data_IF_934717011528
#
_entry.id   IF_934717011528
#
_cell.length_a   1.000
_cell.length_b   1.000
_cell.length_c   1.000
_cell.angle_alpha   90.00
_cell.angle_beta   90.00
_cell.angle_gamma   90.00
#
_symmetry.space_group_name_H-M   'P 1'
#
loop_
_entity.id
_entity.type
_entity.pdbx_description
1 polymer ?
#
# COMPACT_ATOMS: atom_id res chain seq x y z
N UNK A 1 -9.23 -8.16 -34.99
CA UNK A 1 -9.60 -7.14 -34.02
C UNK A 1 -8.62 -6.00 -34.27
N UNK A 2 -8.06 -4.95 -34.59
CA UNK A 2 -7.63 -4.16 -34.76
C UNK A 2 -7.01 -3.24 -33.36
N UNK A 3 -5.78 -3.31 -32.86
CA UNK A 3 -5.68 -2.63 -31.68
C UNK A 3 -5.65 -1.63 -31.34
N UNK A 4 -5.69 -0.83 -30.46
CA UNK A 4 -5.80 0.91 -29.62
C UNK A 4 -4.08 0.94 -29.83
N UNK A 5 -4.53 2.04 -30.56
CA UNK A 5 -3.35 3.38 -30.47
C UNK A 5 -3.25 4.17 -28.91
N UNK A 6 -2.05 4.26 -28.66
CA UNK A 6 -2.05 4.59 -27.02
C UNK A 6 -1.14 5.84 -26.71
N UNK A 7 -1.43 6.59 -26.36
CA UNK A 7 -0.81 8.45 -26.20
C UNK A 7 -0.55 8.66 -24.55
N UNK A 8 0.13 8.52 -23.85
CA UNK A 8 0.77 8.68 -22.61
C UNK A 8 1.24 10.08 -22.00
N UNK A 9 0.57 10.67 -21.50
CA UNK A 9 1.22 12.44 -20.62
C UNK A 9 1.34 12.70 -19.65
N UNK A 10 2.39 13.13 -19.50
CA UNK A 10 2.58 13.42 -17.52
C UNK A 10 2.16 14.80 -17.77
N UNK A 11 1.26 15.38 -16.59
CA UNK A 11 1.18 16.86 -16.85
C UNK A 11 1.39 16.80 -15.04
N UNK A 12 1.13 18.51 -14.76
CA UNK A 12 1.09 18.67 -13.69
C UNK A 12 -0.45 19.39 -13.17
N UNK A 13 -0.62 18.61 -11.64
CA UNK A 13 -2.28 19.42 -11.80
C UNK A 13 -2.52 20.01 -10.28
N UNK A 14 -2.36 21.53 -10.04
CA UNK A 14 -2.63 22.25 -8.76
C UNK A 14 -3.50 21.92 -8.52
N UNK A 15 -3.46 21.37 -6.90
CA UNK A 15 -4.73 21.46 -5.75
C UNK A 15 -4.33 21.84 -4.38
N UNK A 16 -5.74 22.20 -3.82
CA UNK A 16 -5.46 22.81 -2.56
C UNK A 16 -5.86 21.55 -1.78
N UNK A 17 -5.21 21.21 -1.00
CA UNK A 17 -5.03 20.69 0.05
C UNK A 17 -5.65 21.31 1.31
N UNK A 18 -6.54 21.60 1.59
CA UNK A 18 -7.01 21.86 3.33
C UNK A 18 -5.72 20.90 4.42
N UNK A 19 -5.15 21.21 5.56
CA UNK A 19 -4.93 20.63 6.18
C UNK A 19 -5.19 20.01 7.07
N UNK A 20 -5.90 19.17 7.78
CA UNK A 20 -6.89 18.71 8.74
C UNK A 20 -5.76 18.85 9.83
N UNK A 21 -6.04 19.41 10.66
CA UNK A 21 -5.46 18.99 12.23
C UNK A 21 -6.35 19.49 13.51
N UNK A 22 -6.68 18.82 14.38
CA UNK A 22 -7.83 18.72 15.52
C UNK A 22 -7.72 20.36 16.58
N UNK A 23 -6.60 20.87 16.16
CA UNK A 23 -6.16 21.71 17.06
C UNK A 23 -6.47 23.45 16.87
N UNK A 24 -6.91 23.68 15.47
CA UNK A 24 -7.30 24.98 15.11
C UNK A 24 -8.73 24.95 14.57
N UNK A 25 -9.64 24.29 14.56
CA UNK A 25 -10.87 24.15 13.50
C UNK A 25 -11.40 25.61 12.92
N UNK A 26 -11.17 26.90 13.29
CA UNK A 26 -11.41 27.99 12.31
C UNK A 26 -10.68 28.60 11.84
N UNK A 27 -9.43 27.73 10.92
CA UNK A 27 -8.50 28.46 10.15
C UNK A 27 -7.46 27.58 9.69
N UNK A 28 -7.85 26.69 8.54
CA UNK A 28 -6.81 25.61 7.61
C UNK A 28 -5.77 26.81 7.05
N UNK A 29 -4.64 26.70 7.25
CA UNK A 29 -3.93 26.97 6.03
C UNK A 29 -4.56 26.31 4.60
N UNK A 30 -4.75 26.33 3.35
CA UNK A 30 -5.04 25.81 2.34
C UNK A 30 -3.61 25.37 1.39
N UNK A 31 -2.54 24.37 1.50
CA UNK A 31 -1.70 24.19 0.62
C UNK A 31 -1.72 24.19 -0.57
N UNK A 32 -1.32 25.09 -1.45
CA UNK A 32 -1.63 24.42 -2.69
C UNK A 32 -0.12 23.71 -3.53
N UNK A 33 -0.92 22.01 -3.75
CA UNK A 33 0.02 21.43 -3.92
C UNK A 33 0.35 20.86 -5.30
N UNK A 34 0.88 20.92 -6.32
CA UNK A 34 1.67 20.61 -7.45
C UNK A 34 1.61 18.99 -7.90
N UNK A 35 0.19 18.15 -8.62
CA UNK A 35 0.65 16.44 -8.37
C UNK A 35 0.75 16.49 -9.85
N UNK A 36 1.53 15.08 -9.92
CA UNK A 36 1.61 14.72 -10.74
C UNK A 36 0.55 13.95 -11.21
N UNK A 37 -0.12 13.85 -12.31
CA UNK A 37 -1.56 13.76 -13.27
C UNK A 37 -0.89 12.69 -14.52
N UNK A 38 -1.25 11.49 -15.16
CA UNK A 38 -0.90 10.82 -16.15
C UNK A 38 -2.24 10.60 -17.15
N UNK A 39 -2.28 11.00 -17.93
CA UNK A 39 -3.43 11.18 -19.35
C UNK A 39 -2.76 10.07 -19.96
N UNK A 40 -4.36 8.72 -20.05
CA UNK A 40 -3.95 8.09 -21.36
C UNK A 40 -4.81 8.26 -22.38
N UNK A 41 -4.85 8.54 -23.39
CA UNK A 41 -5.47 8.43 -24.46
C UNK A 41 -5.27 7.21 -25.51
N UNK A 42 -6.50 6.44 -25.41
CA UNK A 42 -6.45 5.81 -26.42
C UNK A 42 -7.38 5.83 -27.51
N UNK A 43 -6.84 5.47 -29.05
CA UNK A 43 -7.57 5.94 -30.21
C UNK A 43 -7.61 4.64 -30.83
N UNK A 44 -8.61 4.27 -31.72
CA UNK A 44 -8.75 3.75 -33.05
C UNK A 44 -8.26 4.08 -33.78
N UNK A 45 -8.27 5.34 -34.39
CA UNK A 45 -7.51 5.90 -35.42
C UNK A 45 -6.44 6.34 -35.15
N UNK A 46 -5.22 6.66 -36.05
CA UNK A 46 -3.97 6.55 -35.75
C UNK A 46 -3.78 7.78 -35.09
N UNK A 47 -2.57 7.48 -34.23
CA UNK A 47 -1.76 8.99 -33.69
C UNK A 47 -0.81 9.13 -34.03
N UNK A 48 -0.12 10.41 -33.79
CA UNK A 48 1.15 10.81 -34.17
C UNK A 48 2.52 10.30 -33.89
N UNK A 49 3.46 9.21 -34.45
CA UNK A 49 4.39 8.09 -33.75
C UNK A 49 5.59 8.95 -33.47
N UNK A 50 5.82 9.97 -33.64
CA UNK A 50 6.91 11.00 -33.37
C UNK A 50 6.19 11.39 -32.16
N UNK A 51 4.96 11.84 -31.84
CA UNK A 51 4.74 12.81 -30.55
C UNK A 51 5.22 11.45 -28.95
N UNK A 52 5.98 12.26 -28.29
CA UNK A 52 6.63 11.42 -27.20
C UNK A 52 5.60 10.53 -25.94
N UNK A 53 5.83 9.68 -25.73
CA UNK A 53 5.06 8.78 -25.35
C UNK A 53 3.37 8.05 -25.41
N UNK A 54 3.77 7.99 -27.04
CA UNK A 54 3.30 7.64 -28.24
C UNK A 54 3.56 5.58 -27.98
N UNK A 55 2.43 4.89 -27.82
CA UNK A 55 2.67 3.66 -28.14
C UNK A 55 1.61 2.88 -29.35
N UNK A 56 2.13 1.89 -30.12
CA UNK A 56 1.54 1.81 -30.81
C UNK A 56 1.03 0.32 -30.51
N UNK A 57 -0.40 0.19 -31.76
CA UNK A 57 -1.64 -1.36 -31.08
C UNK A 57 -0.90 -2.48 -30.48
N UNK A 58 -0.73 -3.46 -29.76
CA UNK A 58 0.32 -4.29 -29.70
C UNK A 58 -0.43 -5.10 -29.94
N UNK A 59 -0.44 -6.29 -30.48
CA UNK A 59 -0.47 -7.80 -30.84
C UNK A 59 -0.97 -8.49 -29.94
N UNK A 60 -1.34 -9.46 -29.51
CA UNK A 60 -1.04 -10.70 -28.66
C UNK A 60 -0.22 -11.36 -28.45
N UNK A 61 0.82 -11.30 -27.74
CA UNK A 61 1.60 -12.38 -27.20
C UNK A 61 2.83 -12.24 -27.94
N UNK A 62 3.09 -10.05 -28.18
CA UNK A 62 4.58 -9.91 -28.38
C UNK A 62 4.89 -9.23 -27.10
N UNK A 63 6.12 -9.28 -26.29
CA UNK A 63 6.58 -8.55 -25.19
C UNK A 63 7.20 -7.44 -25.59
N UNK A 64 6.91 -6.21 -24.83
CA UNK A 64 7.28 -5.31 -25.10
C UNK A 64 8.61 -4.96 -25.62
N UNK A 65 8.93 -4.35 -26.66
CA UNK A 65 10.28 -3.91 -27.04
C UNK A 65 10.74 -2.89 -26.96
N UNK A 66 11.61 -2.25 -25.81
CA UNK A 66 12.19 -1.12 -25.04
C UNK A 66 12.44 -0.29 -26.18
N UNK A 67 12.06 1.26 -27.20
CA UNK A 67 12.71 1.74 -27.32
C UNK A 67 14.11 2.19 -26.34
N UNK A 68 15.10 2.13 -26.57
CA UNK A 68 16.36 2.85 -26.34
C UNK A 68 15.93 4.25 -26.29
N UNK A 69 16.38 5.37 -25.44
CA UNK A 69 15.96 6.50 -24.98
C UNK A 69 16.28 6.83 -23.43
N UNK A 70 17.24 6.87 -23.07
CA UNK A 70 17.82 7.35 -22.00
C UNK A 70 18.26 9.04 -21.97
N UNK A 71 16.90 9.85 -21.78
CA UNK A 71 17.13 11.10 -21.74
C UNK A 71 17.28 11.24 -20.16
N UNK A 72 18.68 11.76 -19.64
CA UNK A 72 19.03 11.64 -18.47
C UNK A 72 17.87 12.58 -18.23
N UNK A 73 17.22 12.32 -17.15
CA UNK A 73 16.37 13.34 -16.79
C UNK A 73 17.17 14.13 -15.51
N UNK A 74 17.18 15.39 -15.34
CA UNK A 74 17.68 15.78 -14.38
C UNK A 74 17.42 14.89 -13.05
N UNK A 75 17.99 14.40 -11.96
CA UNK A 75 17.86 13.51 -10.69
C UNK A 75 18.03 15.24 -9.83
N UNK A 76 16.02 15.50 -9.74
CA UNK A 76 15.52 15.99 -8.83
C UNK A 76 16.07 15.69 -7.73
N UNK A 77 17.07 16.87 -6.94
CA UNK A 77 16.98 16.07 -5.67
C UNK A 77 16.27 16.19 -4.99
N UNK A 78 15.68 15.08 -4.89
CA UNK A 78 13.94 15.24 -3.86
C UNK A 78 14.84 15.64 -2.48
N UNK A 79 14.15 16.96 -2.44
CA UNK A 79 14.00 17.40 -1.18
C UNK A 79 14.07 16.86 -0.08
N UNK A 80 14.88 16.23 0.67
CA UNK A 80 14.89 15.62 1.68
C UNK A 80 13.76 16.39 2.83
N UNK A 81 12.33 16.27 3.06
CA UNK A 81 11.54 16.94 3.79
C UNK A 81 11.89 16.25 5.17
N UNK A 82 13.13 17.03 5.94
CA UNK A 82 12.79 16.70 6.87
C UNK A 82 11.77 16.98 7.95
N UNK A 83 10.62 16.06 8.02
CA UNK A 83 10.04 15.78 8.97
C UNK A 83 10.59 16.09 10.63
N UNK A 84 10.80 17.44 10.94
CA UNK A 84 11.71 17.45 12.81
C UNK A 84 10.89 17.96 13.41
N UNK A 85 9.65 18.25 13.40
CA UNK A 85 8.88 18.78 13.83
C UNK A 85 7.09 17.99 14.29
N UNK A 86 7.03 16.93 14.82
CA UNK A 86 6.55 16.09 15.48
C UNK A 86 7.23 15.21 16.64
N UNK A 87 6.13 15.16 17.86
CA UNK A 87 6.79 14.53 19.00
C UNK A 87 6.56 13.07 17.99
N UNK A 88 7.83 12.85 18.00
CA UNK A 88 8.14 11.16 17.95
C UNK A 88 7.27 10.34 18.94
N UNK A 89 6.75 9.16 18.39
CA UNK A 89 6.05 8.91 19.80
C UNK A 89 6.91 7.40 20.19
N UNK A 90 6.66 6.82 21.01
CA UNK A 90 7.05 6.01 21.52
C UNK A 90 6.70 4.55 20.89
N UNK A 91 7.54 3.69 20.71
CA UNK A 91 7.12 2.06 20.04
C UNK A 91 6.09 1.66 21.08
N UNK A 92 5.69 2.28 22.13
CA UNK A 92 4.84 1.51 23.18
C UNK A 92 3.34 2.59 22.58
N UNK A 93 3.45 3.47 22.26
CA UNK A 93 2.35 4.66 21.80
C UNK A 93 2.49 4.08 20.40
N UNK A 94 3.31 3.49 19.59
CA UNK A 94 2.69 3.46 18.28
C UNK A 94 2.03 2.08 18.52
N UNK A 95 2.25 0.92 18.69
CA UNK A 95 1.79 -0.38 19.16
C UNK A 95 0.54 -0.08 20.15
N UNK A 96 0.43 0.57 20.97
CA UNK A 96 -0.52 0.96 21.29
C UNK A 96 -2.28 1.77 20.61
N UNK A 97 -1.77 2.52 19.71
CA UNK A 97 -2.68 3.13 18.89
C UNK A 97 -3.38 1.77 17.64
N UNK A 98 -2.25 0.98 17.62
CA UNK A 98 -2.75 0.09 15.89
C UNK A 98 -3.37 -0.75 17.01
N UNK A 99 -3.56 -1.42 18.25
CA UNK A 99 -4.11 -2.07 18.78
C UNK A 99 -5.63 -1.98 19.11
N UNK A 100 -5.24 -0.31 19.39
CA UNK A 100 -7.12 0.39 19.40
C UNK A 100 -7.76 0.37 18.24
N UNK A 101 -7.06 1.34 17.32
CA UNK A 101 -7.36 0.71 15.98
C UNK A 101 -8.47 0.00 15.41
N UNK A 102 -7.59 -1.20 15.04
CA UNK A 102 -7.91 -2.89 14.87
C UNK A 102 -9.13 -3.35 15.95
N UNK A 103 -8.76 -2.61 16.83
CA UNK A 103 -10.23 -2.89 18.55
C UNK A 103 -11.23 -2.34 17.87
N UNK A 104 -11.41 -1.25 17.28
CA UNK A 104 -12.40 -0.76 17.03
C UNK A 104 -13.97 -1.97 16.45
N UNK A 105 -14.81 -1.37 17.68
CA UNK A 105 -15.65 -2.93 17.06
C UNK A 105 -16.37 -2.42 16.07
N UNK A 106 -16.91 -1.69 15.65
CA UNK A 106 -17.50 -1.61 14.29
C UNK A 106 -16.55 -1.11 13.21
N UNK A 107 -15.20 -1.34 13.30
CA UNK A 107 -14.44 -1.41 11.78
C UNK A 107 -14.91 -2.20 10.89
N UNK A 108 -14.95 -1.01 9.74
CA UNK A 108 -15.42 -1.92 8.40
C UNK A 108 -14.15 -2.48 7.59
N UNK A 109 -14.14 -2.94 6.74
CA UNK A 109 -14.07 -3.40 5.66
C UNK A 109 -12.82 -2.84 5.09
N UNK A 110 -13.00 -1.54 4.91
CA UNK A 110 -12.08 -0.72 4.24
C UNK A 110 -11.40 0.08 4.94
N UNK A 111 -11.74 -0.09 6.32
CA UNK A 111 -10.83 0.77 7.69
C UNK A 111 -9.64 -0.56 7.86
N UNK A 112 -9.99 -1.71 7.84
CA UNK A 112 -9.40 -2.96 7.99
C UNK A 112 -8.35 -2.82 6.76
N UNK A 113 -8.45 -2.81 5.74
CA UNK A 113 -7.61 -2.65 4.38
C UNK A 113 -6.85 -1.51 4.81
N UNK A 114 -7.28 -0.51 4.85
CA UNK A 114 -6.64 0.58 5.01
C UNK A 114 -5.14 1.07 6.33
N UNK A 115 -5.80 0.30 7.61
CA UNK A 115 -5.18 0.07 8.66
C UNK A 115 -3.80 -0.61 7.68
N UNK A 116 -3.95 -2.55 7.61
CA UNK A 116 -3.20 -3.35 7.32
C UNK A 116 -2.15 -2.62 5.94
N UNK A 117 -2.37 -2.01 5.08
CA UNK A 117 -1.61 -1.32 4.02
C UNK A 117 -1.12 -0.22 4.07
N UNK A 118 -1.61 0.61 5.19
CA UNK A 118 -0.66 1.36 6.04
C UNK A 118 0.85 0.79 6.48
N UNK A 119 0.53 -0.01 7.85
CA UNK A 119 0.94 -0.81 8.71
C UNK A 119 1.89 -1.73 8.35
N UNK A 120 1.59 -2.19 6.99
CA UNK A 120 2.96 -2.48 6.32
C UNK A 120 3.89 -1.92 5.59
N UNK A 121 3.72 -0.88 5.41
CA UNK A 121 4.50 0.23 4.38
C UNK A 121 5.65 1.09 5.54
N UNK A 122 5.66 1.06 7.06
CA UNK A 122 6.59 1.09 7.55
C UNK A 122 8.07 -0.03 7.84
N UNK A 123 8.97 0.38 8.28
CA UNK A 123 9.99 -0.91 7.90
C UNK A 123 10.04 -1.30 9.05
N UNK A 124 9.30 -2.03 9.68
CA UNK A 124 8.75 -2.94 10.82
C UNK A 124 8.10 -4.06 10.58
N UNK A 125 8.50 -5.59 10.96
CA UNK A 125 7.45 -6.37 11.16
C UNK A 125 6.76 -5.88 12.08
N UNK A 126 5.29 -6.23 12.47
CA UNK A 126 3.87 -5.52 13.27
C UNK A 126 4.40 -6.59 14.73
N UNK A 127 4.23 -6.32 15.81
CA UNK A 127 3.78 -7.02 16.71
C UNK A 127 2.49 -7.96 16.93
N UNK A 128 3.29 -9.02 17.77
CA UNK A 128 1.90 -10.17 17.46
C UNK A 128 0.42 -8.94 18.35
N UNK A 129 0.21 -8.51 19.49
CA UNK A 129 -0.90 -7.74 19.76
C UNK A 129 -1.49 -7.15 18.78
N UNK A 130 -0.48 -6.11 17.83
CA UNK A 130 -1.23 -5.61 16.23
C UNK A 130 -2.35 -6.41 16.11
N UNK A 131 -1.21 -7.65 15.34
CA UNK A 131 -1.75 -8.91 14.83
C UNK A 131 -2.94 -9.27 15.57
N UNK A 132 -2.87 -9.66 16.57
CA UNK A 132 -3.82 -10.16 17.21
C UNK A 132 -5.32 -9.24 16.88
N UNK A 133 -5.37 -8.22 17.34
CA UNK A 133 -6.35 -7.05 17.56
C UNK A 133 -6.87 -7.16 15.75
N UNK A 134 -6.00 -7.03 14.86
CA UNK A 134 -6.11 -7.04 13.39
C UNK A 134 -6.84 -8.46 13.16
N UNK A 135 -6.90 -9.91 13.17
CA UNK A 135 -7.17 -10.93 13.32
C UNK A 135 -8.68 -11.27 13.52
N UNK A 136 -8.65 -10.30 15.06
CA UNK A 136 -10.30 -10.12 15.90
C UNK A 136 -11.02 -9.14 15.01
N UNK A 137 -10.10 -8.55 14.29
CA UNK A 137 -11.54 -7.73 13.43
C UNK A 137 -11.53 -8.16 12.16
N UNK A 138 -10.74 -9.12 11.59
CA UNK A 138 -11.14 -10.26 10.38
C UNK A 138 -11.92 -10.95 10.48
N UNK A 139 -12.47 -11.74 12.31
CA UNK A 139 -13.40 -12.04 12.41
C UNK A 139 -14.33 -11.60 12.89
N UNK A 140 -14.88 -10.34 13.54
CA UNK A 140 -15.87 -9.10 13.51
C UNK A 140 -16.31 -9.08 11.67
N UNK A 141 -15.37 -9.17 10.63
CA UNK A 141 -16.31 -8.98 9.65
C UNK A 141 -16.35 -10.19 8.80
N UNK A 142 -16.39 -11.18 9.25
CA UNK A 142 -16.53 -12.72 8.59
C UNK A 142 -15.32 -12.93 7.20
N UNK A 143 -14.50 -12.38 7.40
CA UNK A 143 -13.56 -12.45 6.17
C UNK A 143 -12.04 -13.28 6.80
N UNK A 144 -12.21 -14.33 6.41
CA UNK A 144 -11.28 -15.78 6.91
C UNK A 144 -10.14 -15.28 5.70
N UNK A 145 -10.30 -15.19 4.55
CA UNK A 145 -9.37 -14.36 3.25
C UNK A 145 -8.53 -13.41 3.89
N UNK A 146 -9.14 -12.58 4.18
CA UNK A 146 -8.08 -11.46 4.92
C UNK A 146 -7.10 -12.09 6.00
N UNK A 147 -7.80 -12.43 7.02
CA UNK A 147 -6.61 -13.25 8.27
C UNK A 147 -5.22 -13.84 7.43
N UNK A 148 -5.60 -14.96 6.30
CA UNK A 148 -4.45 -15.71 6.17
C UNK A 148 -3.64 -14.67 5.51
N UNK A 149 -4.07 -13.66 4.53
CA UNK A 149 -3.84 -12.76 3.90
C UNK A 149 -2.54 -11.78 4.53
N UNK A 150 -2.73 -12.03 6.12
CA UNK A 150 -2.21 -10.62 6.87
C UNK A 150 -1.03 -11.61 7.35
N UNK A 151 -1.13 -12.87 7.74
CA UNK A 151 -0.11 -13.71 8.07
C UNK A 151 0.78 -14.14 6.63
N UNK A 152 0.33 -14.24 5.94
CA UNK A 152 1.52 -13.60 4.99
C UNK A 152 1.86 -12.51 4.45
N UNK A 153 1.65 -11.20 4.34
CA UNK A 153 2.26 -9.86 4.40
C UNK A 153 3.24 -10.26 5.79
N UNK A 154 2.98 -10.47 6.60
CA UNK A 154 3.77 -10.20 8.23
C UNK A 154 5.38 -11.37 8.03
N UNK A 155 5.07 -12.54 6.85
CA UNK A 155 6.03 -13.14 6.70
C UNK A 155 7.07 -12.59 5.57
N UNK A 156 6.48 -11.79 4.77
CA UNK A 156 6.85 -11.01 3.38
C UNK A 156 7.51 -10.20 4.19
N UNK A 157 6.92 -9.46 4.75
CA UNK A 157 7.56 -8.22 5.72
C UNK A 157 8.73 -8.69 6.80
N UNK A 158 9.31 -9.76 7.12
CA UNK A 158 10.41 -10.40 7.67
C UNK A 158 11.20 -10.53 6.61
N UNK A 159 11.08 -10.64 5.65
CA UNK A 159 12.41 -10.46 4.43
C UNK A 159 13.83 -11.61 4.24
N UNK A 160 14.30 -11.52 4.94
CA UNK A 160 15.79 -12.44 5.03
C UNK A 160 15.19 -13.11 6.78
N UNK A 161 15.12 -12.26 7.05
CA UNK A 161 14.76 -12.80 8.80
C UNK A 161 13.93 -13.90 9.01
N UNK A 162 14.20 -15.20 8.63
CA UNK A 162 13.83 -16.20 8.44
C UNK A 162 12.86 -16.89 10.01
N UNK A 163 13.68 -16.11 11.38
CA UNK A 163 13.15 -16.62 12.90
C UNK A 163 11.76 -15.80 13.06
N UNK A 164 11.85 -14.32 12.31
CA UNK A 164 10.56 -13.52 13.04
C UNK A 164 9.20 -14.18 12.38
N UNK A 165 8.81 -15.00 11.58
CA UNK A 165 7.72 -15.39 11.32
C UNK A 165 7.10 -16.53 11.95
N UNK A 166 8.25 -17.51 12.16
CA UNK A 166 7.94 -18.94 13.37
C UNK A 166 8.06 -17.99 14.53
N UNK A 167 8.52 -17.23 15.42
CA UNK A 167 8.10 -16.48 16.55
C UNK A 167 6.70 -15.65 16.67
N UNK A 168 6.22 -15.16 15.49
CA UNK A 168 4.85 -14.43 15.46
C UNK A 168 3.64 -15.52 15.41
N UNK A 169 4.02 -16.29 14.59
CA UNK A 169 2.88 -17.52 14.97
C UNK A 169 2.83 -18.18 15.76
N UNK A 170 4.01 -18.34 16.46
CA UNK A 170 4.01 -18.97 18.08
C UNK A 170 2.94 -17.72 18.97
N UNK A 171 3.60 -16.58 18.98
CA UNK A 171 3.03 -15.86 19.84
C UNK A 171 1.56 -15.36 19.61
N UNK A 172 0.75 -15.83 18.40
CA UNK A 172 -0.51 -15.69 17.81
C UNK A 172 -1.13 -17.84 17.73
N UNK A 173 -0.74 -18.47 18.38
CA UNK A 173 -0.89 -19.48 18.08
C UNK A 173 -2.45 -19.91 18.68
N UNK A 174 -2.39 -18.79 20.32
CA UNK A 174 -3.91 -19.27 21.05
C UNK A 174 -5.07 -18.45 20.03
N UNK A 175 -4.38 -17.37 19.72
CA UNK A 175 -6.00 -16.36 18.37
C UNK A 175 -5.78 -17.55 17.62
N UNK A 176 -4.88 -18.07 16.78
CA UNK A 176 -5.27 -18.57 15.68
C UNK A 176 -6.04 -20.37 16.11
N UNK A 177 -5.61 -20.90 17.11
CA UNK A 177 -6.46 -21.91 17.58
C UNK A 177 -8.04 -21.66 18.22
N UNK A 178 -8.20 -20.31 18.60
CA UNK A 178 -9.15 -19.72 19.36
C UNK A 178 -10.41 -19.20 18.11
N UNK A 179 -9.99 -18.70 16.83
CA UNK A 179 -10.63 -18.43 15.80
C UNK A 179 -10.79 -19.24 14.50
N UNK A 180 -10.20 -20.69 14.49
CA UNK A 180 -10.31 -21.52 13.70
C UNK A 180 -9.81 -21.08 12.24
N UNK A 181 -8.38 -20.00 12.50
CA UNK A 181 -7.38 -19.84 11.42
C UNK A 181 -6.00 -20.47 10.88
N UNK A 182 -6.45 -21.21 9.95
CA UNK A 182 -5.08 -22.12 9.48
C UNK A 182 -4.23 -20.73 8.60
N UNK A 183 -2.82 -21.58 9.01
CA UNK A 183 -1.74 -20.83 8.42
C UNK A 183 -1.64 -21.14 7.52
N UNK A 184 -1.10 -20.01 5.79
CA UNK A 184 -0.53 -20.36 4.38
C UNK A 184 0.36 -21.58 4.38
N UNK A 185 0.92 -21.99 5.30
CA UNK A 185 1.61 -23.42 5.17
C UNK A 185 0.59 -24.45 5.34
N UNK A 186 -0.34 -24.28 6.66
CA UNK A 186 -1.55 -25.74 6.44
C UNK A 186 -2.32 -25.91 5.17
N UNK A 187 -2.42 -24.44 4.89
CA UNK A 187 -3.30 -24.78 3.69
C UNK A 187 -2.75 -24.74 2.15
N UNK A 188 -0.97 -25.01 2.34
CA UNK A 188 0.10 -25.24 0.87
C UNK A 188 0.29 -24.16 -0.09
N UNK A 189 -0.30 -22.90 0.20
CA UNK A 189 -0.68 -22.17 -0.50
C UNK A 189 1.10 -21.03 -0.54
N UNK A 190 1.40 -21.61 0.18
CA UNK A 190 3.53 -21.30 0.87
C UNK A 190 4.02 -21.59 -0.27
N UNK A 191 3.78 -22.40 -1.49
CA UNK A 191 4.70 -23.09 -2.40
C UNK A 191 3.56 -22.77 -3.73
N UNK A 192 4.91 -22.31 -4.56
CA UNK A 192 4.90 -22.33 -6.27
C UNK A 192 5.45 -22.70 -6.61
#
# INVERSE_FOLDING_TARGET
>A
MVGLHQLCKVYHKRTNQNWENPQWEASAPVVEKSVPAICILLSIDPLDPQEPGYQPPQAPGVPPQSPGGLLSVPATVLASRCYSHGKQETDEEFDARWVTYFNKPDIDAWELRKGMNTLIGYDLVPEPKILEAALRACRRLNDLASAIRILEAVKDKAGPHKEIYPYVIQELKPTLDELGISTPEELGIDKV
#
